data_IF_302842471303
#
_entry.id   IF_302842471303
#
_cell.length_a   1.000
_cell.length_b   1.000
_cell.length_c   1.000
_cell.angle_alpha   90.00
_cell.angle_beta   90.00
_cell.angle_gamma   90.00
#
_symmetry.space_group_name_H-M   'P 1'
#
loop_
_entity.id
_entity.type
_entity.pdbx_description
1 polymer ?
#
# COMPACT_ATOMS: atom_id res chain seq x y z
N UNK A 1 -14.26 16.61 6.49
CA UNK A 1 -14.90 16.09 7.47
C UNK A 1 -13.76 15.69 8.70
N UNK A 2 -12.53 16.06 8.95
CA UNK A 2 -11.67 15.90 9.29
C UNK A 2 -11.17 16.72 11.14
N UNK A 3 -12.54 17.46 11.32
CA UNK A 3 -12.14 18.63 12.32
C UNK A 3 -12.61 17.15 13.69
N UNK A 4 -13.32 16.74 13.63
CA UNK A 4 -13.84 16.04 14.99
C UNK A 4 -12.50 15.25 15.63
N UNK A 5 -11.53 14.47 14.70
CA UNK A 5 -9.85 13.91 14.89
C UNK A 5 -9.42 15.04 15.52
N UNK A 6 -9.51 15.54 14.86
CA UNK A 6 -8.54 16.79 15.72
C UNK A 6 -8.68 17.26 17.32
N UNK A 7 -10.07 17.51 17.38
CA UNK A 7 -10.32 17.81 18.89
C UNK A 7 -10.61 16.44 19.77
N UNK A 8 -10.84 15.71 18.95
CA UNK A 8 -11.13 14.12 20.13
C UNK A 8 -10.91 12.43 19.43
N UNK A 9 -9.42 12.71 19.06
CA UNK A 9 -9.02 11.39 18.61
C UNK A 9 -9.37 10.06 19.28
N UNK A 10 -9.45 9.93 20.40
CA UNK A 10 -9.84 8.49 21.32
C UNK A 10 -11.39 8.61 21.08
N UNK A 11 -12.16 9.54 21.42
CA UNK A 11 -13.81 9.23 20.80
C UNK A 11 -13.75 8.37 19.33
N UNK A 12 -13.50 9.18 18.36
CA UNK A 12 -13.21 7.74 17.13
C UNK A 12 -12.64 6.95 17.41
N UNK A 13 -11.70 6.72 17.89
CA UNK A 13 -11.51 5.10 17.82
C UNK A 13 -11.73 4.23 18.49
N UNK A 14 -13.09 4.15 19.47
CA UNK A 14 -13.86 3.62 20.52
C UNK A 14 -14.79 3.50 19.49
N UNK A 15 -14.93 4.30 17.81
CA UNK A 15 -15.89 3.75 16.87
C UNK A 15 -15.33 3.02 15.85
N UNK A 16 -14.00 2.29 15.72
CA UNK A 16 -13.45 1.83 15.21
C UNK A 16 -13.84 0.77 13.99
N UNK A 17 -14.51 -0.20 14.83
CA UNK A 17 -15.53 -1.36 13.98
C UNK A 17 -16.59 -0.55 12.91
N UNK A 18 -17.64 0.49 13.58
CA UNK A 18 -18.29 1.35 12.77
C UNK A 18 -18.03 1.84 11.37
N UNK A 19 -16.53 2.27 11.61
CA UNK A 19 -15.79 2.97 10.28
C UNK A 19 -14.86 1.68 9.24
N UNK A 20 -15.02 0.69 10.25
CA UNK A 20 -14.45 -0.22 9.28
C UNK A 20 -16.03 -0.93 8.44
N UNK A 21 -16.88 -1.07 9.01
CA UNK A 21 -17.94 -1.56 8.54
C UNK A 21 -18.40 -0.66 7.26
N UNK A 22 -18.61 0.40 7.47
CA UNK A 22 -18.56 1.28 6.51
C UNK A 22 -17.69 1.72 5.38
N UNK A 23 -16.84 0.74 4.96
CA UNK A 23 -15.41 0.85 4.11
C UNK A 23 -16.32 -0.86 3.13
N UNK A 24 -17.30 -1.26 3.68
CA UNK A 24 -18.15 -2.49 3.18
C UNK A 24 -19.86 -1.74 2.80
N UNK A 25 -19.75 -0.21 2.90
CA UNK A 25 -20.75 0.12 2.46
C UNK A 25 -21.16 0.15 0.53
N UNK A 26 -22.26 0.10 0.94
CA UNK A 26 -23.03 0.29 -0.97
C UNK A 26 -22.69 1.36 -1.49
N UNK A 27 -22.67 2.54 -1.36
CA UNK A 27 -22.65 3.57 -1.64
C UNK A 27 -20.37 4.18 -1.13
N UNK A 28 -20.29 4.22 -2.63
CA UNK A 28 -18.69 4.74 -2.55
C UNK A 28 -18.12 6.23 -1.89
N UNK A 29 -19.23 6.91 -1.64
CA UNK A 29 -19.19 8.24 -0.91
C UNK A 29 -18.66 7.91 0.65
N UNK A 30 -19.87 7.16 0.89
CA UNK A 30 -19.11 6.84 2.49
C UNK A 30 -18.53 6.27 2.67
N UNK A 31 -17.94 4.95 1.73
CA UNK A 31 -16.69 4.51 1.69
C UNK A 31 -15.24 4.89 1.30
N UNK A 32 -15.33 6.29 0.77
CA UNK A 32 -14.21 7.25 1.14
C UNK A 32 -14.19 8.24 2.35
N UNK A 33 -15.58 8.55 2.93
CA UNK A 33 -15.69 9.27 3.45
C UNK A 33 -14.90 8.06 5.20
N UNK A 34 -15.26 7.05 5.00
CA UNK A 34 -14.70 6.08 5.89
C UNK A 34 -12.84 5.89 5.98
N UNK A 35 -12.54 6.20 4.72
CA UNK A 35 -11.43 5.81 4.91
C UNK A 35 -10.52 7.69 4.86
N UNK A 36 -10.72 8.45 4.42
CA UNK A 36 -10.74 9.70 5.28
C UNK A 36 -10.66 10.09 6.90
N UNK A 37 -11.81 8.99 7.75
CA UNK A 37 -11.44 9.08 8.87
C UNK A 37 -10.27 8.44 9.52
N UNK A 38 -10.37 7.02 8.72
CA UNK A 38 -9.55 5.94 9.20
C UNK A 38 -8.13 6.56 9.20
N UNK A 39 -7.86 7.41 8.12
CA UNK A 39 -6.06 8.11 8.18
C UNK A 39 -6.34 9.23 8.96
N UNK A 40 -6.99 9.71 9.60
CA UNK A 40 -6.70 10.23 11.24
C UNK A 40 -6.56 9.81 12.34
N UNK A 41 -6.87 8.61 12.57
CA UNK A 41 -6.80 7.53 13.66
C UNK A 41 -5.65 6.91 13.39
N UNK A 42 -5.22 6.83 12.48
CA UNK A 42 -3.93 5.89 12.34
C UNK A 42 -2.46 6.39 13.01
N UNK A 43 -1.84 5.43 14.26
CA UNK A 43 -0.85 5.17 15.15
C UNK A 43 0.37 4.22 14.53
N UNK A 44 1.10 3.75 15.54
CA UNK A 44 2.23 2.81 15.51
C UNK A 44 1.95 1.43 15.79
N UNK A 45 0.68 1.90 16.61
CA UNK A 45 -0.23 0.62 17.00
C UNK A 45 -1.05 0.06 16.15
N UNK A 46 -1.97 0.35 15.29
CA UNK A 46 -2.55 -0.24 15.06
C UNK A 46 -2.49 0.01 12.98
N UNK A 47 -1.08 0.73 12.43
CA UNK A 47 -0.97 0.78 11.40
C UNK A 47 -0.59 -0.50 10.75
N UNK A 48 -0.65 -1.82 11.18
CA UNK A 48 -0.26 -2.97 10.73
C UNK A 48 -1.71 -3.26 10.43
N UNK A 49 -2.69 -3.20 11.02
CA UNK A 49 -3.93 -3.94 11.11
C UNK A 49 -4.79 -3.12 10.00
N UNK A 50 -4.80 -1.58 10.05
CA UNK A 50 -5.22 -1.02 9.21
C UNK A 50 -4.86 -1.00 8.15
N UNK A 51 -3.60 -1.40 7.36
CA UNK A 51 -3.34 -2.04 5.94
C UNK A 51 -3.77 -3.15 5.88
N UNK A 52 -3.81 -3.98 6.74
CA UNK A 52 -4.33 -5.38 6.41
C UNK A 52 -5.87 -5.49 5.87
N UNK A 53 -6.58 -4.49 6.83
CA UNK A 53 -7.84 -4.64 6.41
C UNK A 53 -7.62 -3.92 5.38
N UNK A 54 -7.03 -3.14 4.81
CA UNK A 54 -7.42 -2.10 3.19
C UNK A 54 -7.23 -2.99 2.05
N UNK A 55 -5.57 -3.63 2.76
CA UNK A 55 -5.37 -4.50 1.48
C UNK A 55 -6.28 -5.91 1.25
N UNK A 56 -7.43 -6.29 2.25
CA UNK A 56 -8.28 -7.23 1.69
C UNK A 56 -9.13 -6.28 0.78
N UNK A 57 -9.45 -5.40 0.84
CA UNK A 57 -10.44 -4.53 0.33
C UNK A 57 -10.00 -4.44 -1.13
N UNK A 58 -8.58 -3.93 -1.37
CA UNK A 58 -7.71 -4.06 -2.78
C UNK A 58 -7.74 -5.07 -3.21
N UNK A 59 -7.72 -6.36 -2.49
CA UNK A 59 -7.81 -7.76 -3.11
C UNK A 59 -9.25 -8.31 -3.94
N UNK A 60 -10.33 -7.27 -3.21
CA UNK A 60 -11.42 -8.17 -3.37
C UNK A 60 -11.84 -7.78 -4.66
N UNK A 61 -12.47 -8.52 -6.06
CA UNK A 61 -12.39 -8.48 -7.18
C UNK A 61 -14.15 -7.42 -7.38
N UNK A 62 -14.97 -7.70 -6.08
CA UNK A 62 -16.03 -7.08 -6.35
C UNK A 62 -15.84 -5.46 -6.70
N UNK A 63 -14.87 -4.93 -5.85
CA UNK A 63 -14.69 -3.57 -5.56
C UNK A 63 -14.17 -2.82 -7.04
N UNK A 64 -14.88 -1.61 -7.16
CA UNK A 64 -14.22 -0.67 -8.87
C UNK A 64 -12.94 -0.34 -8.77
N UNK A 65 -12.35 -0.49 -10.09
CA UNK A 65 -10.86 -0.68 -10.09
C UNK A 65 -10.62 0.86 -9.39
N UNK A 66 -11.58 1.94 -9.90
CA UNK A 66 -11.19 3.41 -9.16
C UNK A 66 -11.34 3.15 -7.91
N UNK A 67 -11.84 2.70 -7.09
CA UNK A 67 -11.96 2.35 -5.85
C UNK A 67 -11.04 2.02 -5.50
N UNK A 68 -10.31 0.87 -5.96
CA UNK A 68 -8.77 -0.15 -5.09
C UNK A 68 -7.84 0.99 -5.75
N UNK A 69 -7.70 1.42 -6.90
CA UNK A 69 -6.88 2.68 -6.55
C UNK A 69 -6.35 3.93 -5.90
N UNK A 70 -7.85 4.39 -5.46
CA UNK A 70 -8.34 5.15 -4.39
C UNK A 70 -7.61 4.57 -2.92
N UNK A 71 -7.58 3.21 -2.69
CA UNK A 71 -7.26 2.61 -1.41
C UNK A 71 -6.18 2.27 -1.45
N UNK A 72 -5.23 2.00 -2.67
CA UNK A 72 -3.61 2.36 -2.86
C UNK A 72 -3.00 3.33 -2.52
N UNK A 73 -3.78 4.19 -3.04
CA UNK A 73 -3.37 6.03 -3.14
C UNK A 73 -3.55 5.77 -1.37
N UNK A 74 -4.52 5.77 -0.65
CA UNK A 74 -4.40 5.97 0.55
C UNK A 74 -3.68 5.34 1.33
N UNK A 75 -3.53 3.92 1.35
CA UNK A 75 -2.46 3.08 1.91
C UNK A 75 -1.06 3.65 1.92
N UNK A 76 -0.61 4.02 0.47
CA UNK A 76 0.98 4.67 0.75
C UNK A 76 1.06 5.62 0.80
N UNK A 77 -0.16 6.81 1.07
CA UNK A 77 -0.17 7.83 1.81
C UNK A 77 -0.05 7.84 3.36
N UNK A 78 -1.23 7.06 3.78
CA UNK A 78 -0.85 6.52 5.45
C UNK A 78 0.42 6.34 5.66
N UNK A 79 1.26 5.14 5.14
CA UNK A 79 2.40 4.43 5.31
C UNK A 79 3.73 6.27 5.36
N UNK A 80 2.93 6.38 3.97
CA UNK A 80 4.57 7.75 3.92
C UNK A 80 4.42 9.20 4.25
N UNK A 81 3.41 9.41 5.43
CA UNK A 81 3.03 10.64 5.95
C UNK A 81 4.03 10.83 7.20
N UNK A 82 4.25 12.26 7.14
CA UNK A 82 5.14 12.66 8.08
C UNK A 82 6.84 11.56 8.27
N UNK A 83 7.32 11.33 7.31
CA UNK A 83 8.28 11.02 6.93
C UNK A 83 8.48 9.32 7.56
N UNK A 84 7.43 8.73 7.16
CA UNK A 84 6.98 7.14 7.63
C UNK A 84 6.99 7.38 9.18
N UNK A 85 6.51 8.41 9.78
CA UNK A 85 6.24 8.50 10.86
C UNK A 85 5.51 7.41 11.66
N UNK A 86 4.57 6.26 11.24
CA UNK A 86 3.83 5.40 11.79
C UNK A 86 4.52 4.13 11.04
N UNK A 87 5.69 4.04 10.41
CA UNK A 87 5.95 2.74 9.96
C UNK A 87 7.42 2.67 11.12
N UNK A 88 7.37 0.92 11.64
CA UNK A 88 8.12 0.69 12.39
C UNK A 88 9.02 -0.37 11.83
N UNK A 89 8.52 -1.14 10.47
CA UNK A 89 9.47 -2.19 10.06
C UNK A 89 9.43 -1.62 8.82
N UNK A 90 10.17 -1.33 7.98
CA UNK A 90 10.84 -1.31 7.06
C UNK A 90 10.66 -2.56 5.31
N UNK A 91 10.98 -3.30 6.02
CA UNK A 91 10.96 -5.40 5.37
C UNK A 91 9.65 -4.93 5.73
N UNK A 92 8.74 -4.98 6.10
CA UNK A 92 7.54 -5.27 6.47
C UNK A 92 6.47 -3.97 5.46
N UNK A 93 7.15 -3.28 5.47
CA UNK A 93 6.83 -2.29 4.21
C UNK A 93 6.74 -2.38 2.83
N UNK A 94 7.97 -2.59 2.43
CA UNK A 94 8.40 -3.34 1.05
C UNK A 94 7.37 -4.23 0.73
N UNK A 95 7.29 -5.82 2.19
CA UNK A 95 6.73 -6.52 1.28
C UNK A 95 5.18 -6.11 1.09
N UNK A 96 4.12 -4.87 1.80
CA UNK A 96 3.21 -4.17 1.46
C UNK A 96 3.33 -3.89 -0.14
N UNK A 97 4.15 -3.12 -0.33
CA UNK A 97 4.72 -2.66 -1.45
C UNK A 97 4.46 -3.44 -2.82
N UNK A 98 5.42 -4.51 -2.92
CA UNK A 98 5.47 -6.12 -3.27
C UNK A 98 4.17 -6.63 -3.63
N UNK A 99 3.43 -6.68 -2.31
CA UNK A 99 2.24 -7.52 -2.86
C UNK A 99 1.27 -6.96 -3.21
N UNK A 100 1.00 -5.65 -3.16
CA UNK A 100 -0.17 -4.45 -4.10
C UNK A 100 0.49 -4.90 -5.62
N UNK A 101 1.54 -4.44 -5.70
CA UNK A 101 2.12 -4.53 -6.97
C UNK A 101 1.82 -6.06 -7.67
N UNK A 102 1.44 -7.03 -7.05
CA UNK A 102 1.10 -7.83 -8.04
C UNK A 102 -0.32 -8.36 -7.38
N UNK A 103 -0.83 -7.48 -7.04
CA UNK A 103 -2.70 -7.62 -6.99
C UNK A 103 -3.38 -7.38 -7.82
N UNK A 104 -3.96 -7.93 -8.72
CA UNK A 104 -4.70 -7.76 -9.76
C UNK A 104 -6.16 -6.94 -10.32
N UNK A 105 -5.68 -6.12 -10.62
CA UNK A 105 -6.49 -4.93 -10.65
C UNK A 105 -6.13 -3.69 -10.52
N UNK A 106 -4.82 -3.80 -9.62
CA UNK A 106 -4.07 -2.53 -8.95
C UNK A 106 -3.40 -1.78 -10.22
N UNK A 107 -3.94 -0.41 -10.65
CA UNK A 107 -3.16 0.18 -11.73
C UNK A 107 -2.21 0.57 -11.57
N UNK A 108 -1.58 1.74 -10.29
CA UNK A 108 -1.02 2.79 -10.16
C UNK A 108 0.25 2.34 -9.99
N UNK A 109 1.09 1.63 -10.52
CA UNK A 109 2.54 0.84 -10.53
C UNK A 109 3.45 2.21 -10.38
N UNK A 110 3.34 3.01 -11.22
CA UNK A 110 4.16 4.38 -10.65
C UNK A 110 3.95 4.50 -9.78
N UNK A 111 3.50 4.96 -8.54
CA UNK A 111 3.39 5.22 -7.31
C UNK A 111 3.61 4.23 -6.32
N UNK A 112 3.58 2.94 -6.85
CA UNK A 112 4.41 1.74 -5.88
C UNK A 112 5.88 1.97 -6.19
N UNK A 113 6.59 2.26 -7.37
CA UNK A 113 7.57 1.86 -8.00
C UNK A 113 8.05 3.45 -7.21
N UNK A 114 7.79 4.72 -7.31
CA UNK A 114 8.42 5.43 -6.88
C UNK A 114 8.23 5.41 -4.79
N UNK A 115 7.45 5.13 -4.51
CA UNK A 115 7.59 4.90 -3.04
C UNK A 115 8.66 3.40 -2.91
N UNK A 116 8.99 2.52 -3.46
CA UNK A 116 9.89 1.37 -3.23
C UNK A 116 11.03 2.34 -3.57
N UNK A 117 11.47 2.88 -4.64
CA UNK A 117 12.65 3.53 -4.85
C UNK A 117 12.67 4.73 -3.56
N UNK A 118 12.00 5.28 -3.26
CA UNK A 118 11.80 6.74 -2.21
C UNK A 118 12.73 5.76 -0.81
N UNK A 119 11.38 4.49 -0.53
CA UNK A 119 12.05 3.97 0.68
C UNK A 119 13.42 3.22 0.82
N UNK A 120 14.26 2.63 -0.49
CA UNK A 120 15.36 2.45 -0.94
C UNK A 120 16.24 3.11 -0.44
N UNK A 121 16.18 4.67 -0.96
CA UNK A 121 17.09 5.48 -0.84
C UNK A 121 17.54 5.83 0.10
N UNK A 122 15.97 6.25 0.86
CA UNK A 122 16.28 7.10 2.06
C UNK A 122 16.18 5.80 3.46
N UNK A 123 16.27 5.15 3.59
CA UNK A 123 16.29 3.75 4.71
C UNK A 123 17.48 2.41 4.21
N UNK A 124 19.25 2.98 4.18
CA UNK A 124 20.15 2.20 3.83
C UNK A 124 20.02 1.13 4.88
N UNK A 125 19.87 0.95 5.96
CA UNK A 125 19.75 -0.16 6.72
C UNK A 125 18.90 -1.86 6.30
N UNK A 126 17.68 -1.54 5.16
CA UNK A 126 17.15 -2.18 4.43
C UNK A 126 17.89 -2.61 2.80
N UNK A 127 17.99 -2.27 2.46
CA UNK A 127 18.76 -1.99 0.87
C UNK A 127 19.10 -3.24 0.40
N UNK A 128 20.23 -4.68 1.65
CA UNK A 128 20.24 -5.58 1.13
C UNK A 128 18.80 -6.56 1.42
N UNK A 129 17.44 -6.11 2.31
CA UNK A 129 16.54 -6.81 1.90
C UNK A 129 15.97 -6.41 0.62
N UNK A 130 15.32 -5.10 0.37
CA UNK A 130 14.98 -4.37 -0.89
C UNK A 130 15.69 -5.48 -1.77
N UNK A 131 16.93 -5.76 -2.43
CA UNK A 131 17.82 -6.34 -3.17
C UNK A 131 17.43 -7.75 -3.72
N UNK A 132 17.01 -8.55 -1.94
CA UNK A 132 16.53 -9.82 -2.01
C UNK A 132 15.21 -9.64 -2.53
N UNK A 133 14.42 -9.00 -2.25
CA UNK A 133 12.96 -8.72 -2.71
C UNK A 133 12.81 -8.80 -4.20
N UNK A 134 13.39 -7.69 -4.58
CA UNK A 134 13.49 -7.66 -6.12
C UNK A 134 13.82 -8.70 -6.89
N UNK A 135 14.88 -8.91 -6.54
CA UNK A 135 15.82 -10.21 -7.09
C UNK A 135 15.01 -11.52 -6.95
N UNK A 136 13.79 -11.91 -6.21
CA UNK A 136 12.64 -13.01 -6.25
C UNK A 136 11.26 -11.77 -7.01
N UNK A 137 11.17 -11.22 -7.38
CA UNK A 137 9.88 -10.10 -7.78
C UNK A 137 10.31 -10.40 -9.61
N UNK A 138 12.00 -10.69 -10.18
CA UNK A 138 12.52 -10.70 -11.24
C UNK A 138 11.72 -12.07 -11.57
N UNK A 139 11.91 -12.94 -10.53
CA UNK A 139 11.44 -15.17 -10.68
C UNK A 139 10.26 -15.41 -10.82
N UNK A 140 9.57 -14.39 -9.67
CA UNK A 140 7.89 -14.76 -10.28
C UNK A 140 7.45 -14.22 -11.86
N UNK A 141 7.69 -13.06 -12.27
CA UNK A 141 7.58 -12.28 -13.07
C UNK A 141 8.11 -13.12 -14.67
N UNK A 142 9.52 -13.80 -14.39
CA UNK A 142 9.78 -14.81 -15.67
C UNK A 142 9.21 -16.02 -15.83
N UNK A 143 8.57 -16.39 -14.51
CA UNK A 143 8.02 -17.44 -14.28
C UNK A 143 5.77 -17.68 -14.60
N UNK A 144 5.58 -16.54 -15.28
CA UNK A 144 4.42 -16.59 -15.35
C UNK A 144 4.43 -16.62 -17.41
N UNK A 145 3.66 -17.73 -17.58
CA UNK A 145 3.23 -18.25 -18.67
C UNK A 145 2.27 -17.55 -19.39
N UNK A 146 1.29 -16.76 -18.42
CA UNK A 146 0.52 -16.21 -19.31
C UNK A 146 1.04 -14.53 -19.83
N UNK A 147 0.33 -14.34 -20.59
CA UNK A 147 0.82 -13.53 -21.58
C UNK A 147 0.77 -11.92 -20.67
N UNK A 148 1.80 -11.22 -20.46
CA UNK A 148 2.08 -10.04 -19.93
C UNK A 148 0.31 -9.29 -20.12
N UNK A 149 -0.05 -8.84 -20.99
CA UNK A 149 -1.39 -8.10 -21.58
C UNK A 149 -2.36 -8.65 -21.56
N UNK A 150 -2.69 -9.85 -20.24
CA UNK A 150 -3.86 -10.42 -19.84
C UNK A 150 -3.63 -9.96 -17.82
N UNK A 151 -2.35 -9.69 -17.49
CA UNK A 151 -3.02 -8.77 -16.32
C UNK A 151 -2.81 -7.89 -16.12
N UNK A 152 -3.75 -6.87 -15.53
CA UNK A 152 -3.94 -5.81 -15.50
C UNK A 152 -3.31 -5.44 -13.90
N UNK A 153 -2.18 -5.72 -13.65
CA UNK A 153 -1.55 -5.24 -12.26
C UNK A 153 -0.13 -4.26 -12.41
N UNK A 154 0.11 -3.62 -11.33
CA UNK A 154 1.06 -2.94 -11.35
C UNK A 154 3.15 -3.34 -11.65
N UNK A 155 2.34 -4.93 -11.85
CA UNK A 155 4.28 -5.12 -11.92
C UNK A 155 4.93 -4.47 -13.07
N UNK A 156 4.86 -4.04 -14.04
CA UNK A 156 5.33 -3.91 -14.93
C UNK A 156 6.06 -2.71 -14.12
N UNK A 157 5.94 -1.55 -14.10
CA UNK A 157 6.44 -0.59 -13.47
C UNK A 157 6.96 -0.80 -12.40
N UNK A 158 6.86 -1.66 -11.30
CA UNK A 158 7.27 -1.86 -10.21
C UNK A 158 8.55 -2.63 -10.67
N UNK A 159 8.69 -3.13 -11.49
CA UNK A 159 10.03 -4.04 -11.99
C UNK A 159 10.90 -3.30 -12.72
N UNK A 160 10.36 -1.76 -12.94
CA UNK A 160 11.64 -1.11 -13.41
C UNK A 160 12.36 -0.19 -12.08
N UNK A 161 11.41 -0.28 -11.25
CA UNK A 161 12.06 0.05 -9.74
C UNK A 161 12.99 -0.63 -9.20
N UNK A 162 12.41 -1.92 -9.70
CA UNK A 162 13.43 -3.07 -9.21
C UNK A 162 14.80 -3.64 -9.84
N UNK A 163 14.92 -3.64 -10.79
CA UNK A 163 15.63 -3.13 -11.92
C UNK A 163 16.71 -2.28 -11.23
N UNK A 164 16.38 -0.86 -10.69
CA UNK A 164 17.45 0.19 -10.80
C UNK A 164 17.83 -0.08 -8.61
N UNK A 165 17.15 -0.44 -8.44
CA UNK A 165 17.04 -0.80 -6.93
C UNK A 165 18.62 -1.58 -6.96
N UNK A 166 18.33 -3.14 -7.60
CA UNK A 166 19.44 -4.24 -7.94
C UNK A 166 20.81 -4.03 -8.42
N UNK A 167 20.43 -2.38 -9.64
CA UNK A 167 21.57 -1.62 -10.38
C UNK A 167 22.38 -1.05 -9.01
N UNK A 168 22.12 -0.41 -8.84
CA UNK A 168 22.43 0.25 -7.34
C UNK A 168 23.34 0.01 -6.16
N UNK A 169 22.59 -1.26 -5.92
CA UNK A 169 22.19 -1.78 -3.82
C UNK A 169 22.72 -3.33 -3.99
N UNK A 170 23.27 -3.85 -5.26
CA UNK A 170 23.69 -5.02 -5.35
C UNK A 170 24.88 -5.28 -4.90
N UNK A 171 26.04 -4.54 -4.44
CA UNK A 171 27.02 -4.46 -4.17
C UNK A 171 27.81 -4.79 -2.48
#
# INVERSE_FOLDING_TARGET
MTKILQYHPKIVQSHKDLIFRCLDDKDESIRVRALNLLQGMVSRKNLVEIVKFLMCHVANPNNSVHYRDELVSKLVHICSQDNFHYVTSFEWYISVIVELAHTDGVRNGILLSDQLIDVAIRVPSVRSFCVAQMAILFTVCSSSTSPIRTRQNALCDVIHAASWICGEYAK
#
